data_IF_313168232049
#
_entry.id   IF_313168232049
#
_cell.length_a   1.000
_cell.length_b   1.000
_cell.length_c   1.000
_cell.angle_alpha   90.00
_cell.angle_beta   90.00
_cell.angle_gamma   90.00
#
_symmetry.space_group_name_H-M   'P 1'
#
loop_
_entity.id
_entity.type
_entity.pdbx_description
1 polymer ?
#
# COMPACT_ATOMS: atom_id res chain seq x y z
N UNK A 1 -39.78 40.83 -19.57
CA UNK A 1 -38.38 40.43 -18.61
C UNK A 1 -38.81 39.37 -17.94
N UNK A 2 -39.23 38.48 -17.65
CA UNK A 2 -38.96 36.90 -16.77
C UNK A 2 -39.10 35.46 -17.14
N UNK A 3 -38.96 35.31 -18.80
CA UNK A 3 -38.41 34.23 -19.10
C UNK A 3 -36.95 33.91 -19.49
N UNK A 4 -36.17 34.68 -19.42
CA UNK A 4 -34.74 34.28 -19.17
C UNK A 4 -33.93 34.15 -18.11
N UNK A 5 -34.69 33.89 -17.05
CA UNK A 5 -34.09 33.41 -15.78
C UNK A 5 -34.51 31.88 -15.34
N UNK A 6 -35.50 31.91 -15.67
CA UNK A 6 -36.01 30.43 -15.73
C UNK A 6 -35.06 29.29 -16.31
N UNK A 7 -34.92 29.75 -17.77
CA UNK A 7 -33.98 29.21 -18.34
C UNK A 7 -32.68 28.85 -18.01
N UNK A 8 -32.34 29.66 -17.30
CA UNK A 8 -30.48 29.64 -16.56
C UNK A 8 -30.64 28.48 -15.02
N UNK A 9 -31.70 28.93 -14.57
CA UNK A 9 -31.94 27.89 -13.31
C UNK A 9 -32.38 26.42 -13.73
N UNK A 10 -32.93 26.07 -14.82
CA UNK A 10 -32.99 24.96 -15.30
C UNK A 10 -31.61 23.87 -16.19
N UNK A 11 -31.04 24.81 -16.69
CA UNK A 11 -29.25 24.53 -16.99
C UNK A 11 -28.86 24.57 -15.78
N UNK A 12 -28.55 24.89 -14.46
CA UNK A 12 -28.24 24.36 -13.55
C UNK A 12 -28.76 23.12 -12.52
N UNK A 13 -29.60 23.14 -13.11
CA UNK A 13 -30.28 21.91 -12.61
C UNK A 13 -30.16 20.64 -13.04
N UNK A 14 -29.96 20.15 -14.25
CA UNK A 14 -29.48 19.34 -15.26
C UNK A 14 -27.78 19.09 -14.89
N UNK A 15 -26.86 19.78 -15.05
CA UNK A 15 -25.37 19.70 -14.50
C UNK A 15 -24.96 19.02 -13.24
N UNK A 16 -25.63 19.49 -12.38
CA UNK A 16 -25.48 18.81 -10.85
C UNK A 16 -25.98 17.09 -10.51
N UNK A 17 -25.93 17.00 -11.68
CA UNK A 17 -26.50 15.07 -11.74
C UNK A 17 -25.87 14.35 -12.31
N UNK A 18 -24.30 14.66 -12.25
CA UNK A 18 -23.41 13.66 -12.63
C UNK A 18 -23.34 12.93 -11.29
N UNK A 19 -23.44 12.35 -10.88
CA UNK A 19 -23.70 11.24 -9.58
C UNK A 19 -22.13 10.65 -10.62
N UNK A 20 -21.34 10.45 -10.35
CA UNK A 20 -20.22 9.56 -10.65
C UNK A 20 -20.31 8.04 -9.87
N UNK A 21 -20.77 7.16 -10.30
CA UNK A 21 -21.05 6.08 -9.77
C UNK A 21 -19.61 5.61 -9.27
N UNK A 22 -19.29 5.93 -7.97
CA UNK A 22 -18.17 4.84 -7.34
C UNK A 22 -18.38 3.74 -7.91
N UNK A 23 -16.94 2.96 -8.62
CA UNK A 23 -17.57 1.57 -9.10
C UNK A 23 -16.68 1.24 -7.59
N UNK A 24 -17.74 0.61 -6.31
CA UNK A 24 -17.09 0.26 -5.08
C UNK A 24 -16.64 -1.43 -5.47
N UNK A 25 -15.62 -1.92 -5.27
CA UNK A 25 -15.39 -3.39 -4.68
C UNK A 25 -16.15 -3.71 -4.14
N UNK A 26 -16.70 -4.84 -4.79
CA UNK A 26 -17.61 -6.43 -4.25
C UNK A 26 -16.85 -6.67 -3.33
N UNK A 27 -15.76 -7.41 -3.53
CA UNK A 27 -14.56 -7.95 -2.55
C UNK A 27 -14.14 -7.12 -1.72
N UNK A 28 -13.96 -6.34 -0.50
CA UNK A 28 -13.39 -5.48 -0.08
C UNK A 28 -12.48 -5.79 1.30
N UNK A 29 -10.62 -6.05 1.15
CA UNK A 29 -10.18 -6.38 1.87
C UNK A 29 -9.51 -5.15 3.25
N UNK A 30 -9.54 -5.99 4.44
CA UNK A 30 -9.32 -5.02 5.48
C UNK A 30 -8.19 -4.03 6.00
N UNK A 31 -7.17 -4.11 5.10
CA UNK A 31 -6.15 -3.67 5.45
C UNK A 31 -5.21 -3.48 3.72
N UNK A 32 -4.00 -2.60 3.66
CA UNK A 32 -3.52 -2.18 2.24
C UNK A 32 -2.42 -2.74 2.52
N UNK A 33 -1.69 -3.52 3.82
CA UNK A 33 -0.99 -4.50 3.57
C UNK A 33 -0.35 -5.21 4.70
N UNK A 34 0.18 -5.87 4.41
CA UNK A 34 0.45 -7.33 5.45
C UNK A 34 1.55 -7.12 6.25
N UNK A 35 1.83 -7.41 7.06
CA UNK A 35 3.26 -8.32 8.11
C UNK A 35 2.54 -9.73 8.48
N UNK A 36 3.59 -10.72 8.02
CA UNK A 36 3.26 -11.82 8.75
C UNK A 36 4.67 -11.86 9.97
N UNK A 37 4.31 -11.86 10.76
CA UNK A 37 4.67 -12.16 11.89
C UNK A 37 5.75 -13.57 11.94
N UNK A 38 7.33 -13.96 11.68
CA UNK A 38 7.56 -15.06 11.79
C UNK A 38 8.25 -16.02 12.82
N UNK A 39 7.08 -15.23 14.10
CA UNK A 39 7.10 -16.17 15.08
C UNK A 39 5.87 -17.06 14.79
N UNK A 40 4.80 -16.24 14.27
CA UNK A 40 3.71 -17.20 14.28
C UNK A 40 3.52 -18.25 12.51
N UNK A 41 2.79 -19.31 12.89
CA UNK A 41 2.35 -20.36 11.71
C UNK A 41 1.09 -19.83 11.14
N UNK A 42 0.69 -18.42 10.88
CA UNK A 42 -0.32 -18.17 10.20
C UNK A 42 -0.86 -16.47 10.26
N UNK A 43 -1.35 -15.93 9.77
CA UNK A 43 -2.42 -14.50 9.85
C UNK A 43 -3.62 -14.91 9.50
N UNK A 44 -4.09 -14.07 9.33
CA UNK A 44 -5.41 -13.92 8.85
C UNK A 44 -5.91 -12.61 8.52
N UNK A 45 -6.61 -11.70 7.63
CA UNK A 45 -7.13 -10.92 6.91
C UNK A 45 -8.66 -11.40 6.22
N UNK A 46 -9.76 -10.13 7.03
CA UNK A 46 -11.07 -10.23 6.52
C UNK A 46 -11.64 -9.33 5.04
N UNK A 47 -12.01 -10.29 5.13
CA UNK A 47 -12.68 -9.48 3.81
C UNK A 47 -14.50 -9.82 3.64
N UNK A 48 -14.91 -8.36 2.93
CA UNK A 48 -16.53 -8.50 2.81
C UNK A 48 -16.50 -8.26 1.44
N UNK A 49 -18.19 -8.77 1.66
CA UNK A 49 -18.58 -8.63 0.03
C UNK A 49 -19.79 -7.26 0.30
N UNK A 50 -19.39 -6.10 -0.04
CA UNK A 50 -19.90 -4.89 -0.25
C UNK A 50 -21.07 -4.94 -1.24
N UNK A 51 -21.00 -5.60 -1.73
CA UNK A 51 -22.10 -5.46 -2.89
C UNK A 51 -23.59 -6.54 -2.00
N UNK A 52 -25.02 -5.78 -1.85
CA UNK A 52 -25.86 -6.23 -1.19
C UNK A 52 -26.80 -7.59 -1.70
N UNK A 53 -26.46 -7.11 -2.64
CA UNK A 53 -28.14 -8.38 -3.81
C UNK A 53 -26.93 -9.37 -4.56
N UNK A 54 -25.88 -9.35 -4.46
CA UNK A 54 -25.30 -10.70 -5.61
C UNK A 54 -24.24 -11.43 -5.00
N UNK A 55 -23.62 -12.58 -4.85
CA UNK A 55 -22.44 -13.15 -4.02
C UNK A 55 -21.57 -13.15 -5.24
N UNK A 56 -20.21 -13.17 -4.61
CA UNK A 56 -19.32 -13.03 -5.19
C UNK A 56 -18.10 -14.20 -4.78
N UNK A 57 -17.79 -14.92 -5.76
CA UNK A 57 -16.12 -15.38 -5.45
C UNK A 57 -15.08 -14.80 -5.03
N UNK A 58 -14.32 -14.90 -4.26
CA UNK A 58 -13.02 -14.15 -3.53
C UNK A 58 -12.24 -15.08 -4.31
N UNK A 59 -11.01 -15.04 -4.57
CA UNK A 59 -9.46 -15.64 -4.97
C UNK A 59 -8.75 -15.07 -4.72
N UNK A 60 -7.77 -15.99 -3.58
CA UNK A 60 -6.56 -15.74 -2.80
C UNK A 60 -5.11 -16.03 -3.21
N UNK A 61 -4.49 -15.38 -3.82
CA UNK A 61 -2.57 -16.04 -3.82
C UNK A 61 -1.82 -15.19 -3.59
N UNK A 62 -0.35 -15.95 -3.11
CA UNK A 62 0.72 -14.91 -3.25
C UNK A 62 1.92 -15.04 -4.43
N UNK A 63 1.67 -13.49 -4.56
CA UNK A 63 3.53 -13.79 -5.57
C UNK A 63 4.57 -13.37 -4.95
N UNK A 64 5.60 -13.95 -5.13
CA UNK A 64 7.47 -13.27 -4.94
C UNK A 64 7.16 -12.07 -5.17
N UNK A 65 8.53 -11.46 -5.01
CA UNK A 65 8.87 -10.21 -5.42
C UNK A 65 9.23 -9.45 -6.94
N UNK A 66 9.06 -10.93 -7.58
CA UNK A 66 8.78 -10.67 -9.10
C UNK A 66 7.68 -10.43 -9.94
N UNK A 67 6.52 -10.77 -8.92
CA UNK A 67 5.33 -11.20 -9.54
C UNK A 67 4.82 -12.56 -9.94
N UNK A 68 5.79 -12.84 -9.71
CA UNK A 68 5.41 -14.66 -10.28
C UNK A 68 4.47 -15.54 -9.24
N UNK A 69 3.30 -15.85 -9.58
CA UNK A 69 2.82 -16.82 -8.45
C UNK A 69 3.39 -17.69 -8.06
N UNK A 70 3.21 -17.99 -6.67
CA UNK A 70 4.20 -19.13 -6.23
C UNK A 70 3.01 -19.82 -5.08
N UNK A 71 3.70 -21.39 -5.19
CA UNK A 71 2.63 -22.30 -3.93
C UNK A 71 3.57 -22.47 -2.77
N UNK A 72 4.51 -21.54 -2.20
CA UNK A 72 5.31 -21.35 -1.11
C UNK A 72 6.66 -20.34 -1.43
N UNK A 73 7.26 -20.10 0.26
CA UNK A 73 7.12 -20.63 1.60
C UNK A 73 5.62 -20.10 1.92
N UNK A 74 5.10 -19.28 1.92
CA UNK A 74 3.55 -18.86 2.16
C UNK A 74 2.19 -18.98 1.30
N UNK A 75 1.13 -19.65 1.67
CA UNK A 75 -0.24 -19.99 0.66
C UNK A 75 -1.31 -19.45 1.54
N UNK A 76 -2.07 -19.47 0.48
CA UNK A 76 -3.55 -19.16 0.97
C UNK A 76 -4.34 -19.74 1.12
N UNK A 77 -5.15 -19.47 1.61
CA UNK A 77 -6.43 -20.90 2.56
C UNK A 77 -7.50 -20.09 2.82
N UNK A 78 -8.63 -20.25 2.62
CA UNK A 78 -8.80 -21.05 0.84
C UNK A 78 -8.21 -20.39 -0.29
N UNK A 79 -8.21 -20.84 -1.21
CA UNK A 79 -7.68 -20.37 -2.41
C UNK A 79 -8.44 -19.29 -3.13
N UNK A 80 -10.13 -20.23 -3.09
CA UNK A 80 -11.60 -19.48 -3.66
C UNK A 80 -12.73 -19.66 -2.48
N UNK A 81 -12.91 -18.22 -2.30
CA UNK A 81 -14.33 -19.00 -1.52
C UNK A 81 -15.48 -18.52 -1.94
N UNK A 82 -16.78 -18.82 -1.90
CA UNK A 82 -17.86 -17.32 -2.13
C UNK A 82 -18.21 -17.03 -0.97
N UNK A 83 -18.32 -15.48 -1.32
CA UNK A 83 -18.75 -14.43 0.09
C UNK A 83 -20.62 -14.21 -0.60
N UNK A 84 -21.06 -14.31 0.18
CA UNK A 84 -23.02 -14.09 0.49
C UNK A 84 -23.01 -12.75 0.25
N UNK A 85 -24.28 -11.84 -0.26
CA UNK A 85 -23.86 -10.68 -0.39
C UNK A 85 -24.12 -9.69 1.40
N UNK A 86 -23.26 -8.90 1.57
CA UNK A 86 -23.08 -8.14 2.34
C UNK A 86 -22.40 -9.17 3.30
N UNK A 87 -21.90 -10.16 3.16
CA UNK A 87 -21.22 -11.18 4.07
C UNK A 87 -19.80 -10.43 4.47
N UNK A 88 -19.31 -11.27 5.37
CA UNK A 88 -17.84 -10.93 6.04
C UNK A 88 -17.39 -12.17 5.91
N UNK A 89 -16.07 -12.55 5.14
CA UNK A 89 -15.44 -13.75 5.48
C UNK A 89 -13.93 -13.57 6.04
N UNK A 90 -12.76 -14.68 5.96
CA UNK A 90 -11.77 -14.46 6.10
C UNK A 90 -10.63 -15.07 5.37
N UNK A 91 -9.36 -14.62 4.93
CA UNK A 91 -8.60 -15.74 3.81
C UNK A 91 -7.58 -15.20 5.13
N UNK A 92 -6.91 -17.02 5.35
CA UNK A 92 -5.45 -17.65 6.06
C UNK A 92 -4.49 -17.42 5.39
N UNK A 93 -3.14 -16.70 5.46
CA UNK A 93 -1.93 -17.19 4.43
C UNK A 93 -1.09 -17.90 5.79
N UNK A 94 -0.82 -18.78 5.89
CA UNK A 94 -0.11 -19.53 6.50
C UNK A 94 1.31 -20.23 5.82
N UNK A 95 2.13 -20.01 6.89
CA UNK A 95 3.83 -20.28 6.54
C UNK A 95 3.97 -22.02 6.30
N UNK A 96 4.88 -22.41 5.25
CA UNK A 96 5.37 -23.62 5.01
C UNK A 96 6.45 -24.06 5.43
N UNK A 97 7.32 -25.27 5.67
CA UNK A 97 8.46 -25.22 6.46
C UNK A 97 9.67 -24.64 5.88
N UNK A 98 9.53 -24.21 4.42
CA UNK A 98 10.77 -23.96 3.42
C UNK A 98 10.24 -21.98 4.07
N UNK A 99 9.66 -21.73 4.97
CA UNK A 99 9.57 -20.19 4.74
C UNK A 99 10.94 -19.83 5.97
N UNK A 100 11.96 -21.33 6.71
CA UNK A 100 13.18 -21.32 7.45
C UNK A 100 14.68 -21.01 6.21
N UNK A 101 13.76 -20.73 5.03
CA UNK A 101 15.22 -20.53 3.77
C UNK A 101 15.39 -18.92 3.84
N UNK A 102 14.12 -18.66 3.90
CA UNK A 102 14.24 -17.22 3.99
C UNK A 102 14.97 -16.17 4.93
N UNK A 103 15.63 -15.47 4.54
CA UNK A 103 16.61 -14.55 4.96
C UNK A 103 15.98 -14.27 6.63
N UNK A 104 16.67 -14.13 7.40
CA UNK A 104 16.12 -14.41 9.00
C UNK A 104 16.74 -13.06 9.39
N UNK A 105 17.84 -12.32 9.48
CA UNK A 105 17.95 -10.72 9.75
C UNK A 105 17.09 -9.73 8.93
N UNK A 106 16.48 -9.79 7.91
CA UNK A 106 15.79 -8.49 7.25
C UNK A 106 14.22 -9.19 7.12
N UNK A 107 13.22 -8.24 6.62
CA UNK A 107 12.38 -8.83 5.73
C UNK A 107 12.09 -9.44 4.19
N UNK A 108 11.68 -10.17 3.99
CA UNK A 108 11.40 -10.33 2.90
C UNK A 108 9.86 -10.04 2.31
N UNK A 109 9.97 -9.72 0.73
CA UNK A 109 8.95 -9.22 0.14
C UNK A 109 8.02 -10.20 -0.44
N UNK A 110 6.66 -10.06 -0.17
CA UNK A 110 5.57 -11.14 -0.92
C UNK A 110 4.84 -10.09 -1.56
N UNK A 111 3.96 -10.33 -2.48
CA UNK A 111 2.76 -9.94 -2.66
C UNK A 111 1.29 -10.90 -2.58
N UNK A 112 0.47 -10.23 -1.87
CA UNK A 112 -0.64 -10.88 -1.07
C UNK A 112 -1.68 -10.87 -2.58
N UNK A 113 -2.68 -11.64 -3.54
CA UNK A 113 -3.56 -10.79 -4.51
C UNK A 113 -4.76 -11.46 -4.04
N UNK A 114 -6.20 -10.10 -4.28
CA UNK A 114 -7.42 -10.97 -3.92
C UNK A 114 -8.37 -10.58 -5.51
N UNK A 115 -8.92 -11.30 -6.13
CA UNK A 115 -9.48 -10.93 -6.97
C UNK A 115 -10.84 -11.67 -6.83
N UNK A 116 -11.69 -10.77 -7.39
CA UNK A 116 -13.32 -10.69 -7.16
C UNK A 116 -13.90 -11.91 -8.40
N UNK A 117 -14.79 -12.54 -8.48
CA UNK A 117 -15.21 -12.95 -9.38
C UNK A 117 -16.68 -13.01 -9.38
N UNK A 118 -17.03 -12.03 -10.15
CA UNK A 118 -18.94 -11.70 -10.43
C UNK A 118 -19.59 -12.54 -11.04
N UNK A 119 -20.62 -12.69 -10.28
CA UNK A 119 -21.73 -13.81 -11.04
C UNK A 119 -21.84 -13.45 -12.51
N UNK A 120 -22.07 -14.86 -13.36
CA UNK A 120 -21.74 -14.45 -14.91
C UNK A 120 -23.40 -13.74 -15.13
N UNK A 121 -23.35 -12.65 -15.87
CA UNK A 121 -24.36 -11.91 -16.65
C UNK A 121 -25.24 -12.41 -17.27
N UNK A 122 -26.69 -12.47 -17.09
CA UNK A 122 -27.71 -13.10 -18.11
C UNK A 122 -27.93 -11.81 -19.56
N UNK A 123 -27.55 -10.99 -19.10
CA UNK A 123 -27.92 -9.59 -20.43
C UNK A 123 -26.87 -10.15 -21.33
N UNK A 124 -27.14 -9.79 -23.04
CA UNK A 124 -26.57 -10.23 -23.86
C UNK A 124 -25.63 -8.79 -24.29
N UNK A 125 -24.76 -8.17 -24.91
CA UNK A 125 -23.72 -7.70 -25.24
C UNK A 125 -23.32 -6.82 -23.80
N UNK A 126 -23.10 -7.61 -22.86
CA UNK A 126 -22.53 -7.20 -21.36
C UNK A 126 -21.35 -7.04 -21.09
N UNK A 127 -20.57 -5.95 -20.46
CA UNK A 127 -19.25 -5.87 -20.00
C UNK A 127 -18.84 -6.17 -18.70
N UNK A 128 -18.36 -6.42 -18.53
CA UNK A 128 -17.94 -7.17 -16.83
C UNK A 128 -16.99 -6.99 -15.90
N UNK A 129 -16.94 -6.22 -15.48
CA UNK A 129 -15.28 -5.80 -14.60
C UNK A 129 -15.75 -6.67 -13.23
N UNK A 130 -14.41 -7.40 -13.04
CA UNK A 130 -13.65 -7.92 -11.87
C UNK A 130 -12.34 -7.23 -11.49
N UNK A 131 -12.47 -6.74 -9.96
CA UNK A 131 -11.09 -5.96 -9.23
C UNK A 131 -10.17 -6.93 -8.64
N UNK A 132 -8.81 -6.75 -8.97
CA UNK A 132 -7.68 -7.14 -8.28
C UNK A 132 -7.10 -6.67 -7.22
N UNK A 133 -7.23 -6.57 -6.26
CA UNK A 133 -6.31 -5.82 -4.85
C UNK A 133 -5.02 -6.80 -4.83
N UNK A 134 -4.15 -6.01 -5.00
CA UNK A 134 -2.94 -6.82 -4.97
C UNK A 134 -1.96 -5.75 -3.94
N UNK A 135 -1.49 -5.99 -2.69
CA UNK A 135 -1.44 -5.47 -1.63
C UNK A 135 0.42 -6.21 -1.30
N UNK A 136 1.14 -5.20 -0.62
CA UNK A 136 2.65 -5.79 -0.03
C UNK A 136 2.09 -6.75 0.94
N UNK A 137 3.02 -8.05 1.13
CA UNK A 137 2.76 -9.10 2.57
C UNK A 137 4.37 -8.95 2.58
N UNK A 138 4.84 -8.23 3.73
CA UNK A 138 6.24 -8.47 4.74
C UNK A 138 6.04 -9.39 5.35
N UNK A 139 7.50 -10.71 5.08
CA UNK A 139 7.47 -11.56 5.96
C UNK A 139 8.51 -11.13 6.98
N UNK A 140 8.05 -10.93 8.23
CA UNK A 140 9.35 -10.47 9.13
C UNK A 140 9.56 -11.77 10.20
N UNK A 141 11.12 -11.81 9.84
CA UNK A 141 11.48 -13.11 11.03
C UNK A 141 11.01 -12.58 12.31
N UNK A 142 10.91 -13.63 13.19
CA UNK A 142 10.94 -13.63 14.46
C UNK A 142 12.41 -12.54 15.67
N UNK A 143 13.31 -12.52 14.83
CA UNK A 143 14.75 -12.36 15.58
C UNK A 143 14.82 -10.36 14.53
N UNK A 144 13.67 -9.86 14.27
CA UNK A 144 13.62 -8.89 13.75
C UNK A 144 11.96 -8.32 13.87
N UNK A 145 10.87 -8.97 14.80
CA UNK A 145 9.72 -8.22 14.99
C UNK A 145 9.96 -7.13 16.00
N UNK A 146 8.87 -6.23 15.48
CA UNK A 146 8.88 -5.09 16.08
C UNK A 146 8.29 -5.19 17.57
N UNK A 147 9.27 -5.00 18.80
CA UNK A 147 8.63 -4.68 19.52
C UNK A 147 8.60 -3.49 20.14
N UNK A 148 8.32 -3.18 21.57
CA UNK A 148 7.60 -1.59 22.13
C UNK A 148 8.87 -0.44 21.93
N UNK A 149 9.97 -1.41 22.17
CA UNK A 149 10.66 -0.64 21.66
C UNK A 149 11.10 0.17 20.06
N UNK A 150 10.89 -0.31 18.79
CA UNK A 150 10.82 -0.05 17.63
C UNK A 150 9.28 0.55 17.24
N UNK A 151 8.11 0.50 18.45
CA UNK A 151 6.71 1.27 17.99
C UNK A 151 7.43 2.78 18.61
N UNK A 152 8.02 3.33 19.76
CA UNK A 152 8.03 4.48 20.59
C UNK A 152 9.51 5.11 19.61
N UNK A 153 10.30 4.10 19.14
CA UNK A 153 11.45 5.00 18.06
C UNK A 153 10.92 4.56 16.95
N UNK A 154 9.99 4.65 15.83
CA UNK A 154 9.99 4.07 14.54
C UNK A 154 11.36 3.89 13.45
N UNK A 155 11.52 2.94 13.29
CA UNK A 155 12.54 2.48 12.36
C UNK A 155 12.85 3.68 11.20
N UNK A 156 11.77 4.04 10.71
CA UNK A 156 11.81 4.96 9.70
C UNK A 156 12.35 5.89 9.75
N UNK A 157 12.64 6.46 10.99
CA UNK A 157 13.50 7.47 11.29
C UNK A 157 14.85 7.28 11.70
N UNK A 158 15.30 5.86 11.83
CA UNK A 158 16.78 5.40 10.78
C UNK A 158 17.37 5.99 9.45
N UNK A 159 16.41 6.34 8.61
CA UNK A 159 16.58 6.78 7.08
C UNK A 159 17.58 7.70 7.10
N UNK A 160 18.08 7.77 5.93
CA UNK A 160 19.29 8.86 5.80
C UNK A 160 18.85 9.62 4.38
N UNK A 161 19.58 10.94 3.92
CA UNK A 161 20.03 11.01 2.50
C UNK A 161 20.93 11.26 2.28
N UNK A 162 21.26 11.59 1.11
CA UNK A 162 22.68 11.59 0.57
C UNK A 162 22.35 12.36 -1.19
N UNK A 163 22.34 13.79 -0.83
CA UNK A 163 22.36 14.77 -2.27
C UNK A 163 23.65 13.95 -3.21
N UNK A 164 23.09 14.02 -4.06
CA UNK A 164 24.03 13.41 -5.42
C UNK A 164 23.90 14.06 -7.20
N UNK A 165 24.39 15.03 -6.76
CA UNK A 165 24.23 16.21 -7.80
C UNK A 165 23.02 16.78 -7.64
N UNK A 166 21.59 16.70 -8.80
CA UNK A 166 20.33 17.27 -8.60
C UNK A 166 19.08 16.29 -7.89
N UNK A 167 19.87 15.10 -7.04
CA UNK A 167 18.90 14.02 -6.35
C UNK A 167 19.31 13.70 -5.33
N UNK A 168 18.56 13.03 -4.54
CA UNK A 168 18.95 12.69 -3.19
C UNK A 168 19.05 11.07 -3.35
N UNK A 169 19.60 10.39 -2.84
CA UNK A 169 19.69 9.31 -2.24
C UNK A 169 19.18 8.79 -0.92
N UNK A 170 18.07 7.83 -0.94
CA UNK A 170 17.97 7.09 -0.07
C UNK A 170 18.34 6.29 0.97
N UNK A 171 18.46 6.52 1.74
CA UNK A 171 19.72 5.28 2.40
C UNK A 171 18.76 4.42 3.55
N UNK A 172 18.49 3.18 3.38
CA UNK A 172 17.91 2.37 4.50
C UNK A 172 18.56 1.50 5.61
N UNK A 173 19.17 1.75 6.43
CA UNK A 173 19.92 1.05 7.29
C UNK A 173 19.41 -0.23 8.00
N UNK A 174 18.26 -0.33 7.74
CA UNK A 174 17.18 -1.34 8.94
C UNK A 174 17.11 -2.24 7.92
N UNK A 175 16.41 -3.36 8.96
CA UNK A 175 16.07 -4.78 8.37
C UNK A 175 14.49 -4.99 7.84
N UNK A 176 13.88 -3.77 7.50
CA UNK A 176 12.96 -3.17 6.87
C UNK A 176 12.70 -2.51 5.41
N UNK A 177 11.52 -2.84 4.83
CA UNK A 177 11.25 -2.28 3.82
C UNK A 177 10.43 -0.99 3.93
N UNK A 178 11.23 0.14 3.60
CA UNK A 178 10.68 1.68 3.83
C UNK A 178 9.67 1.96 2.37
N UNK A 179 8.15 2.22 2.67
CA UNK A 179 7.62 2.60 1.57
C UNK A 179 7.48 4.38 1.15
N UNK A 180 7.93 5.02 0.81
CA UNK A 180 8.15 6.68 0.59
C UNK A 180 6.87 6.65 -0.58
N UNK A 181 5.85 7.53 0.17
CA UNK A 181 4.83 7.76 -0.95
C UNK A 181 4.75 9.21 -1.46
N UNK A 182 5.51 10.31 -0.87
CA UNK A 182 5.59 11.25 -0.92
C UNK A 182 7.29 12.48 -0.37
N UNK A 183 7.45 13.30 -1.26
CA UNK A 183 8.24 14.38 -1.00
C UNK A 183 8.14 15.59 -1.05
N UNK A 184 8.46 16.37 -0.23
CA UNK A 184 7.97 18.02 -0.25
C UNK A 184 9.60 18.74 0.56
N UNK A 185 9.16 19.61 0.81
CA UNK A 185 10.49 20.68 0.81
C UNK A 185 9.87 21.65 2.20
N UNK A 186 8.56 21.19 2.86
CA UNK A 186 7.91 21.55 4.14
C UNK A 186 6.99 20.70 4.36
N UNK A 187 6.68 20.37 6.02
CA UNK A 187 5.78 20.08 6.31
C UNK A 187 4.58 20.31 5.77
N UNK A 188 3.47 19.38 5.47
CA UNK A 188 2.05 19.44 4.41
C UNK A 188 2.24 20.43 3.45
N UNK A 189 3.54 20.22 2.97
CA UNK A 189 3.42 20.75 1.53
C UNK A 189 3.07 20.10 0.45
N UNK A 190 3.45 20.58 -0.83
CA UNK A 190 2.65 19.82 -1.83
C UNK A 190 4.11 18.59 -2.42
N UNK A 191 3.79 17.65 -2.68
CA UNK A 191 4.42 16.66 -3.30
C UNK A 191 5.02 17.23 -4.43
N UNK A 192 6.48 17.33 -4.56
CA UNK A 192 7.09 17.56 -5.32
C UNK A 192 6.89 17.27 -6.84
N UNK A 193 7.00 18.38 -7.71
CA UNK A 193 6.93 17.55 -9.80
C UNK A 193 7.68 16.66 -9.91
N UNK A 194 7.01 14.85 -10.10
CA UNK A 194 7.78 14.13 -11.13
C UNK A 194 7.91 13.24 -10.12
N UNK A 195 7.83 13.49 -8.32
CA UNK A 195 8.00 12.44 -7.62
C UNK A 195 7.15 11.17 -8.07
N UNK A 196 7.72 9.93 -7.61
CA UNK A 196 7.18 8.60 -7.57
C UNK A 196 7.68 7.97 -6.45
N UNK A 197 6.40 7.27 -5.90
CA UNK A 197 6.70 6.48 -4.88
C UNK A 197 7.87 5.32 -5.10
N UNK A 198 8.19 4.97 -3.72
CA UNK A 198 9.59 4.36 -3.67
C UNK A 198 9.83 3.75 -2.72
N UNK A 199 9.93 1.89 -2.77
CA UNK A 199 10.25 1.64 -1.72
C UNK A 199 11.54 1.13 -1.90
N UNK A 200 12.48 1.26 -0.21
CA UNK A 200 13.61 0.62 -0.20
C UNK A 200 13.98 -0.44 0.59
N UNK A 201 14.41 -1.54 -0.10
CA UNK A 201 15.07 -2.45 0.23
C UNK A 201 15.71 -2.50 1.43
N UNK A 202 14.96 -3.48 2.26
CA UNK A 202 16.29 -3.91 3.74
C UNK A 202 17.62 -3.34 3.30
N UNK A 203 18.61 -2.67 4.61
CA UNK A 203 20.27 -2.38 4.33
C UNK A 203 20.03 -1.95 2.70
N UNK A 204 19.65 -1.08 2.21
CA UNK A 204 19.99 -0.94 0.58
C UNK A 204 19.51 0.74 1.16
N UNK A 205 19.88 1.17 -0.60
CA UNK A 205 19.41 2.52 -0.73
C UNK A 205 19.36 2.59 -2.44
N UNK A 206 17.99 3.86 -2.59
CA UNK A 206 17.48 3.96 -3.62
C UNK A 206 17.19 5.73 -4.31
N UNK A 207 16.81 6.02 -5.62
CA UNK A 207 17.12 7.46 -6.02
C UNK A 207 15.82 7.47 -5.53
N UNK A 208 15.74 8.85 -5.22
CA UNK A 208 14.51 9.56 -4.50
C UNK A 208 14.58 10.30 -6.56
N UNK A 209 13.11 10.23 -6.40
CA UNK A 209 12.40 11.00 -7.79
C UNK A 209 11.87 12.20 -7.23
N UNK A 210 12.37 13.58 -8.06
CA UNK A 210 12.08 14.77 -7.75
C UNK A 210 13.77 15.88 -8.06
N UNK A 211 13.60 16.66 -7.91
CA UNK A 211 14.88 17.50 -7.89
C UNK A 211 14.99 17.88 -6.82
N UNK A 212 16.51 18.01 -6.26
CA UNK A 212 17.13 18.08 -4.58
C UNK A 212 16.78 19.26 -4.55
N UNK A 213 17.32 20.13 -5.51
CA UNK A 213 17.19 22.13 -5.45
C UNK A 213 16.08 22.47 -4.79
N UNK A 214 14.87 21.36 -5.02
CA UNK A 214 13.41 21.75 -5.21
C UNK A 214 12.85 21.53 -3.68
N UNK A 215 13.35 20.45 -3.48
CA UNK A 215 13.42 19.74 -2.15
C UNK A 215 14.09 20.61 -1.06
N UNK A 216 15.04 21.55 -1.00
CA UNK A 216 15.85 22.09 -0.09
C UNK A 216 16.74 21.57 0.67
N UNK A 217 17.07 22.26 1.87
CA UNK A 217 17.73 22.17 2.96
C UNK A 217 17.31 21.33 4.13
N UNK A 218 15.95 21.08 3.75
CA UNK A 218 15.10 20.35 4.71
C UNK A 218 14.07 19.60 4.56
N UNK A 219 13.95 18.57 3.31
CA UNK A 219 13.52 18.30 2.43
C UNK A 219 12.43 17.05 3.82
N UNK A 220 11.43 16.86 3.62
CA UNK A 220 10.33 16.21 3.99
C UNK A 220 9.41 15.20 3.47
N UNK A 221 9.69 14.22 4.01
CA UNK A 221 9.41 12.43 3.43
C UNK A 221 8.35 12.06 3.89
N UNK A 222 7.18 11.30 3.22
CA UNK A 222 5.92 11.16 3.63
C UNK A 222 6.30 9.56 3.55
N UNK A 223 6.10 8.67 4.82
CA UNK A 223 5.92 7.13 4.54
C UNK A 223 5.17 6.43 5.13
N UNK A 224 4.84 5.14 4.45
CA UNK A 224 3.77 4.32 5.11
C UNK A 224 4.04 3.34 6.09
N UNK A 225 3.77 3.49 7.37
CA UNK A 225 3.80 2.49 8.57
C UNK A 225 3.30 1.25 8.03
N UNK A 226 3.10 0.47 9.14
CA UNK A 226 3.03 -1.06 9.13
C UNK A 226 1.28 -0.62 8.88
N UNK A 227 0.44 0.00 9.57
CA UNK A 227 -0.92 0.32 9.65
C UNK A 227 -1.83 1.29 8.81
N UNK A 228 -0.67 1.23 7.43
CA UNK A 228 -1.44 1.89 6.64
C UNK A 228 -0.86 3.48 6.51
N UNK A 229 -0.99 4.17 7.86
CA UNK A 229 -0.88 5.60 8.00
C UNK A 229 0.57 6.05 7.19
N UNK A 230 0.22 7.32 7.13
CA UNK A 230 1.24 8.41 6.36
C UNK A 230 1.96 9.36 7.25
N UNK A 231 3.04 8.91 8.15
CA UNK A 231 3.63 10.28 8.87
C UNK A 231 4.69 10.91 7.81
N UNK A 232 4.95 11.77 8.43
CA UNK A 232 6.03 12.68 7.80
C UNK A 232 7.53 12.73 8.65
N UNK A 233 8.52 12.78 7.95
CA UNK A 233 9.70 12.77 8.46
C UNK A 233 10.30 14.26 7.83
N UNK A 234 10.76 14.84 8.50
CA UNK A 234 11.40 15.89 8.54
C UNK A 234 13.55 15.79 8.64
N UNK A 235 13.55 16.24 7.46
CA UNK A 235 15.21 16.26 7.44
C UNK A 235 15.86 17.05 7.92
N UNK A 236 17.13 17.10 8.35
CA UNK A 236 17.97 18.09 8.18
C UNK A 236 19.47 18.34 7.90
N UNK A 237 19.93 18.45 6.77
CA UNK A 237 20.87 18.47 6.25
C UNK A 237 22.23 18.98 6.19
N UNK A 238 23.69 18.54 6.46
CA UNK A 238 24.88 18.76 6.50
C UNK A 238 25.31 18.87 5.57
N UNK A 239 25.69 19.65 4.74
CA UNK A 239 26.24 19.72 3.56
C UNK A 239 25.49 18.27 2.26
N UNK A 240 25.99 17.47 1.80
CA UNK A 240 25.55 16.43 1.29
C UNK A 240 24.66 15.21 1.87
N UNK A 241 24.91 15.72 2.95
CA UNK A 241 24.29 13.77 4.01
C UNK A 241 23.04 14.97 4.72
N UNK A 242 21.83 13.97 5.39
CA UNK A 242 20.98 14.77 5.82
C UNK A 242 20.50 13.49 6.64
N UNK A 243 19.60 13.89 7.86
CA UNK A 243 19.51 12.99 8.92
C UNK A 243 17.78 13.19 9.32
N UNK A 244 16.90 12.62 9.66
CA UNK A 244 15.98 12.47 10.07
C UNK A 244 16.45 13.62 11.45
N UNK A 245 15.20 14.91 11.54
CA UNK A 245 15.24 15.80 12.79
C UNK A 245 14.98 15.28 13.81
N UNK A 246 15.58 15.58 15.17
CA UNK A 246 14.95 14.92 16.28
C UNK A 246 13.73 16.09 16.33
N UNK A 247 12.67 15.41 16.87
CA UNK A 247 11.52 16.06 17.96
C UNK A 247 12.29 16.73 18.93
#
# INVERSE_FOLDING_TARGET
MKLKNTMNAVTIAVLSLSVVSEAMAAIALDRTRIVFNGEEKSTSMDISNQNKELPYLAQGWIEDDQGNKINGPLVVTPPVQRVEPGAKSQVKIQSLPTIAQLPQDRESLFYFNLREIPPRSKKPNTLQIALQTRIKLFYRPKAIFAGRTELDNPWQEKMTLTRQGDQYRVNNPTPYYITVVDASNQLKGKTVTGFQPLMVAPKGSAVLSGSAGVLGGAPVLTYINDYGGRPQLTFSCVGNHCQVAKR
#
